data_IF_569889093088
#
_entry.id   IF_569889093088
#
_cell.length_a   1.000
_cell.length_b   1.000
_cell.length_c   1.000
_cell.angle_alpha   90.00
_cell.angle_beta   90.00
_cell.angle_gamma   90.00
#
_symmetry.space_group_name_H-M   'P 1'
#
loop_
_entity.id
_entity.type
_entity.pdbx_description
1 polymer ?
#
# COMPACT_ATOMS: atom_id res chain seq x y z
N UNK A 1 -7.17 -29.22 13.13
CA UNK A 1 -7.02 -29.74 11.23
C UNK A 1 -5.37 -29.29 11.38
N UNK A 2 -4.98 -31.53 11.28
CA UNK A 2 -3.18 -30.87 10.88
C UNK A 2 -3.36 -30.93 9.33
N UNK A 3 -2.40 -29.98 9.13
CA UNK A 3 -1.91 -29.97 7.94
C UNK A 3 -1.45 -30.90 6.84
N UNK A 4 -1.69 -31.43 5.57
CA UNK A 4 -1.44 -33.03 4.90
C UNK A 4 0.42 -32.51 4.87
N UNK A 5 1.28 -33.31 5.36
CA UNK A 5 2.83 -33.20 4.98
C UNK A 5 2.98 -32.76 3.44
N UNK A 6 2.10 -33.05 3.17
CA UNK A 6 2.59 -33.39 1.28
C UNK A 6 2.20 -31.81 0.67
N UNK A 7 1.06 -31.22 1.29
CA UNK A 7 0.71 -29.89 1.63
C UNK A 7 1.94 -29.02 1.78
N UNK A 8 2.54 -29.01 3.13
CA UNK A 8 3.63 -28.28 3.48
C UNK A 8 4.54 -28.20 2.64
N UNK A 9 5.14 -29.44 2.32
CA UNK A 9 6.01 -29.90 0.67
C UNK A 9 6.24 -28.98 -0.01
N UNK A 10 4.73 -29.11 -0.59
CA UNK A 10 4.29 -28.85 -2.29
C UNK A 10 4.46 -26.52 -1.87
N UNK A 11 4.10 -26.18 -0.57
CA UNK A 11 4.56 -24.47 -0.26
C UNK A 11 5.39 -24.56 -0.46
N UNK A 12 6.52 -25.17 0.31
CA UNK A 12 8.05 -24.90 0.73
C UNK A 12 8.68 -25.07 -0.55
N UNK A 13 8.68 -25.98 -1.97
CA UNK A 13 8.75 -25.90 -3.21
C UNK A 13 8.31 -24.86 -3.97
N UNK A 14 6.94 -24.33 -3.57
CA UNK A 14 6.46 -23.12 -3.99
C UNK A 14 7.51 -21.84 -4.11
N UNK A 15 7.64 -21.54 -2.48
CA UNK A 15 7.97 -20.56 -2.15
C UNK A 15 9.34 -20.39 -2.36
N UNK A 16 10.42 -21.60 -2.45
CA UNK A 16 11.65 -21.70 -2.72
C UNK A 16 11.76 -21.37 -4.39
N UNK A 17 10.79 -21.82 -5.40
CA UNK A 17 10.67 -21.29 -6.65
C UNK A 17 10.68 -19.87 -6.62
N UNK A 18 9.66 -19.10 -6.02
CA UNK A 18 9.35 -17.82 -6.06
C UNK A 18 10.45 -17.47 -6.14
N UNK A 19 11.18 -17.45 -4.67
CA UNK A 19 12.54 -16.63 -4.18
C UNK A 19 14.03 -17.12 -5.37
N UNK A 20 13.94 -17.72 -5.91
CA UNK A 20 14.77 -18.30 -7.27
C UNK A 20 14.64 -16.97 -8.18
N UNK A 21 13.11 -17.57 -8.79
CA UNK A 21 13.24 -16.49 -9.61
C UNK A 21 13.24 -14.75 -9.42
N UNK A 22 12.82 -14.51 -8.56
CA UNK A 22 13.54 -12.85 -7.78
C UNK A 22 14.46 -12.71 -7.79
N UNK A 23 15.48 -13.76 -7.53
CA UNK A 23 16.84 -13.57 -7.63
C UNK A 23 17.43 -13.73 -8.75
N UNK A 24 16.96 -14.04 -9.57
CA UNK A 24 17.50 -14.25 -11.17
C UNK A 24 16.78 -12.72 -11.85
N UNK A 25 15.54 -12.16 -11.44
CA UNK A 25 14.83 -11.01 -12.02
C UNK A 25 15.62 -10.08 -11.11
N UNK A 26 16.24 -10.07 -10.45
CA UNK A 26 16.75 -9.03 -9.47
C UNK A 26 18.39 -8.74 -10.50
N UNK A 27 18.88 -10.35 -10.03
CA UNK A 27 20.46 -10.09 -10.54
C UNK A 27 20.62 -9.20 -12.45
N UNK A 28 19.39 -9.90 -12.92
CA UNK A 28 19.24 -9.62 -14.68
C UNK A 28 18.97 -7.99 -14.65
N UNK A 29 18.26 -7.69 -13.76
CA UNK A 29 17.88 -5.81 -13.57
C UNK A 29 19.27 -5.31 -13.23
N UNK A 30 19.79 -5.83 -12.15
CA UNK A 30 21.18 -4.97 -12.01
C UNK A 30 22.25 -5.27 -12.78
N UNK A 31 22.09 -5.99 -13.68
CA UNK A 31 23.06 -6.49 -14.95
C UNK A 31 22.82 -5.24 -16.18
N UNK A 32 21.49 -5.14 -16.32
CA UNK A 32 20.80 -3.91 -16.99
C UNK A 32 21.25 -2.75 -17.22
N UNK A 33 21.27 -2.44 -15.73
CA UNK A 33 21.52 -1.14 -15.46
C UNK A 33 23.06 -1.16 -15.16
N UNK A 34 23.79 -2.03 -15.01
CA UNK A 34 25.12 -2.03 -14.89
C UNK A 34 25.83 -1.87 -16.61
N UNK A 35 25.49 -2.48 -17.40
CA UNK A 35 25.25 -2.73 -18.77
C UNK A 35 24.38 -1.29 -19.26
N UNK A 36 24.29 0.31 -18.93
CA UNK A 36 23.67 0.76 -19.29
C UNK A 36 22.21 0.94 -20.16
N UNK A 37 21.33 -0.10 -20.27
CA UNK A 37 20.84 -0.52 -20.79
C UNK A 37 19.32 0.50 -20.76
N UNK A 38 18.81 1.41 -21.90
CA UNK A 38 17.69 2.64 -21.66
C UNK A 38 17.07 1.97 -22.18
N UNK A 39 16.37 0.80 -22.69
CA UNK A 39 15.16 0.18 -23.07
C UNK A 39 14.58 -0.28 -22.60
N UNK A 40 13.09 0.76 -21.96
CA UNK A 40 12.23 0.90 -21.31
C UNK A 40 11.10 -0.39 -21.23
N UNK A 41 10.85 -1.05 -22.20
CA UNK A 41 10.40 -2.07 -22.66
C UNK A 41 11.40 -3.58 -22.27
N UNK A 42 12.49 -3.30 -22.42
CA UNK A 42 13.26 -4.56 -21.55
C UNK A 42 13.80 -4.52 -20.30
N UNK A 43 13.57 -3.71 -19.49
CA UNK A 43 13.55 -3.02 -18.29
C UNK A 43 12.61 -2.92 -17.50
N UNK A 44 11.19 -2.86 -17.84
CA UNK A 44 9.98 -2.94 -17.33
C UNK A 44 9.83 -4.35 -17.18
N UNK A 45 10.04 -5.59 -18.57
CA UNK A 45 9.68 -6.66 -18.37
C UNK A 45 10.44 -7.16 -17.28
N UNK A 46 11.60 -7.41 -17.13
CA UNK A 46 12.68 -7.45 -16.26
C UNK A 46 12.02 -7.11 -14.80
N UNK A 47 12.07 -5.98 -14.17
CA UNK A 47 11.01 -5.23 -13.14
C UNK A 47 9.64 -5.83 -13.18
N UNK A 48 9.14 -5.89 -14.27
CA UNK A 48 7.85 -7.22 -13.75
C UNK A 48 7.54 -8.37 -13.09
N UNK A 49 8.55 -9.20 -13.51
CA UNK A 49 9.25 -9.86 -13.23
C UNK A 49 9.57 -10.42 -12.02
N UNK A 50 10.51 -9.38 -11.36
CA UNK A 50 10.88 -8.89 -10.28
C UNK A 50 9.27 -8.57 -8.87
N UNK A 51 8.80 -7.78 -9.64
CA UNK A 51 7.72 -7.03 -8.50
C UNK A 51 6.62 -7.75 -8.64
N UNK A 52 6.58 -9.45 -9.48
CA UNK A 52 5.81 -10.16 -9.59
C UNK A 52 6.08 -11.53 -8.20
N UNK A 53 7.17 -11.76 -8.35
CA UNK A 53 8.33 -12.50 -7.32
C UNK A 53 8.79 -12.32 -5.95
N UNK A 54 9.21 -10.67 -5.80
CA UNK A 54 10.07 -10.28 -4.71
C UNK A 54 9.13 -10.15 -3.24
N UNK A 55 7.81 -11.02 -3.26
CA UNK A 55 7.29 -11.37 -1.94
C UNK A 55 8.04 -12.13 -1.45
N UNK A 56 8.65 -12.10 0.00
CA UNK A 56 9.74 -13.12 0.78
C UNK A 56 11.23 -12.70 0.49
N UNK A 57 11.74 -11.89 -0.31
CA UNK A 57 13.29 -11.20 -0.65
C UNK A 57 13.64 -10.90 0.72
N UNK A 58 13.20 -10.68 2.03
CA UNK A 58 13.90 -10.04 3.29
C UNK A 58 14.07 -8.06 2.87
N UNK A 59 13.41 -7.74 1.54
CA UNK A 59 13.55 -6.25 1.18
C UNK A 59 14.77 -6.12 -0.16
N UNK A 60 15.11 -7.33 0.03
CA UNK A 60 16.15 -7.38 -1.29
C UNK A 60 15.97 -6.54 -2.67
N UNK A 61 14.86 -7.64 -2.47
CA UNK A 61 13.85 -6.60 -4.33
C UNK A 61 13.21 -5.89 -4.01
N UNK A 62 12.71 -5.01 -3.14
CA UNK A 62 12.29 -4.17 -2.88
C UNK A 62 13.66 -2.79 -3.18
N UNK A 63 14.74 -3.25 -2.35
CA UNK A 63 15.61 -2.14 -2.65
C UNK A 63 16.20 -2.68 -3.68
N UNK A 64 16.34 -3.37 -4.92
CA UNK A 64 16.10 -3.43 -6.65
C UNK A 64 15.51 -2.87 -7.27
N UNK A 65 14.28 -2.98 -6.88
CA UNK A 65 13.29 -2.23 -7.75
C UNK A 65 13.24 -0.67 -7.93
N UNK A 66 13.71 -0.29 -6.29
CA UNK A 66 13.57 1.65 -5.84
C UNK A 66 15.38 2.06 -6.89
N UNK A 67 16.03 1.03 -6.64
CA UNK A 67 17.42 1.25 -7.84
C UNK A 67 17.13 1.29 -9.14
N UNK A 68 16.28 0.71 -9.32
CA UNK A 68 15.41 0.56 -11.06
C UNK A 68 15.01 1.73 -11.25
N UNK A 69 13.36 2.05 -10.38
CA UNK A 69 13.20 3.31 -10.34
C UNK A 69 13.68 4.89 -10.54
N UNK A 70 15.34 4.51 -9.63
CA UNK A 70 16.34 5.92 -9.59
C UNK A 70 16.84 5.67 -10.66
N UNK A 71 17.41 4.38 -11.38
CA UNK A 71 18.01 4.40 -12.79
C UNK A 71 17.36 5.18 -13.92
N UNK A 72 16.18 4.38 -14.00
CA UNK A 72 15.13 5.09 -15.18
C UNK A 72 15.18 6.54 -15.19
N UNK A 73 15.03 7.26 -13.66
CA UNK A 73 14.98 8.67 -13.67
C UNK A 73 16.33 9.78 -14.50
N UNK A 74 17.33 8.80 -14.27
CA UNK A 74 18.23 9.27 -15.18
C UNK A 74 18.40 9.63 -16.59
N UNK A 75 17.14 9.34 -17.40
CA UNK A 75 17.13 8.84 -18.55
C UNK A 75 15.44 9.19 -19.10
N UNK A 76 14.56 8.79 -18.35
CA UNK A 76 13.46 9.11 -18.37
C UNK A 76 12.74 9.46 -16.97
N UNK A 77 12.60 10.70 -16.48
CA UNK A 77 12.18 10.95 -15.28
C UNK A 77 10.51 11.18 -15.48
N UNK A 78 9.78 11.19 -16.42
CA UNK A 78 8.30 11.21 -16.26
C UNK A 78 8.20 9.50 -15.96
N UNK A 79 8.71 8.27 -16.32
CA UNK A 79 8.31 7.03 -16.48
C UNK A 79 8.92 6.54 -15.26
N UNK A 80 9.84 7.35 -14.31
CA UNK A 80 10.29 6.69 -13.52
C UNK A 80 9.79 7.55 -12.14
N UNK A 81 8.45 8.54 -12.25
CA UNK A 81 7.54 8.93 -11.79
C UNK A 81 6.34 7.93 -11.75
N UNK A 82 6.26 7.28 -13.03
CA UNK A 82 5.02 7.00 -13.15
C UNK A 82 5.35 5.26 -12.93
N UNK A 83 6.08 5.09 -13.06
CA UNK A 83 6.72 3.47 -12.11
C UNK A 83 6.63 3.56 -10.79
N UNK A 84 7.07 4.89 -10.31
CA UNK A 84 7.29 4.83 -8.29
C UNK A 84 5.75 4.74 -7.69
N UNK A 85 4.72 6.03 -8.63
CA UNK A 85 3.06 6.10 -8.31
C UNK A 85 2.93 4.72 -8.48
N UNK A 86 3.32 4.16 -9.49
CA UNK A 86 2.57 2.85 -9.33
C UNK A 86 2.83 1.82 -8.34
N UNK A 87 4.36 1.51 -7.89
CA UNK A 87 5.18 1.17 -6.75
C UNK A 87 4.33 1.35 -5.88
N UNK A 88 4.10 2.39 -5.15
CA UNK A 88 3.27 2.67 -4.01
C UNK A 88 2.34 2.43 -3.91
N UNK A 89 1.46 2.75 -4.78
CA UNK A 89 0.01 1.57 -4.73
C UNK A 89 -0.60 0.34 -4.81
N UNK A 90 0.91 -0.28 -5.61
CA UNK A 90 0.48 -2.16 -5.80
C UNK A 90 1.35 -1.76 -3.90
N UNK A 91 2.44 -1.64 -3.56
CA UNK A 91 2.80 -1.65 -2.34
C UNK A 91 1.92 -1.11 -1.41
N UNK A 92 0.97 -0.60 -1.51
CA UNK A 92 0.15 0.30 -0.84
C UNK A 92 0.75 1.25 0.78
N UNK A 93 1.97 1.23 -0.13
CA UNK A 93 2.37 2.48 1.15
C UNK A 93 1.95 3.82 1.31
N UNK A 94 0.94 4.13 0.40
CA UNK A 94 0.26 4.99 0.96
C UNK A 94 -1.29 4.80 2.16
N UNK A 95 -1.27 3.46 2.46
CA UNK A 95 -2.35 3.07 3.20
C UNK A 95 -3.01 3.57 4.18
N UNK A 96 -1.90 4.66 5.08
CA UNK A 96 -2.03 5.73 6.09
C UNK A 96 -2.95 6.82 5.54
N UNK A 97 -3.09 7.19 4.16
CA UNK A 97 -4.57 8.16 3.73
C UNK A 97 -5.52 7.47 3.65
N UNK A 98 -6.13 6.23 4.06
CA UNK A 98 -6.82 5.71 4.12
C UNK A 98 -7.26 5.68 6.01
N UNK A 99 -6.30 5.45 6.42
CA UNK A 99 -6.50 5.78 7.90
C UNK A 99 -6.91 6.86 8.13
N UNK A 100 -6.02 7.78 7.53
CA UNK A 100 -6.65 9.13 7.96
C UNK A 100 -8.00 9.89 7.36
N UNK A 101 -8.55 9.19 6.18
CA UNK A 101 -9.95 9.27 5.92
C UNK A 101 -11.21 8.71 6.95
N UNK A 102 -10.87 7.04 7.39
CA UNK A 102 -11.73 6.48 8.48
C UNK A 102 -11.73 7.47 9.11
N UNK A 103 -10.60 8.08 10.14
CA UNK A 103 -10.54 9.10 11.20
C UNK A 103 -11.60 10.41 10.48
N UNK A 104 -11.65 10.77 9.36
CA UNK A 104 -11.86 11.91 8.95
C UNK A 104 -13.69 11.94 8.91
N UNK A 105 -13.55 10.62 8.48
CA UNK A 105 -15.09 10.53 8.07
C UNK A 105 -16.01 9.86 9.68
N UNK A 106 -15.33 9.54 10.52
CA UNK A 106 -16.03 9.43 11.72
C UNK A 106 -16.56 10.20 12.49
N UNK A 107 -15.22 11.22 12.52
CA UNK A 107 -15.21 12.64 12.90
C UNK A 107 -15.76 13.70 12.38
N UNK A 108 -16.43 13.49 10.95
CA UNK A 108 -17.17 14.46 10.25
C UNK A 108 -19.39 14.26 10.50
N UNK A 109 -19.25 12.67 10.25
CA UNK A 109 -20.37 11.99 10.65
C UNK A 109 -20.87 11.71 12.14
N UNK A 110 -20.26 12.26 13.02
CA UNK A 110 -20.52 11.86 14.62
C UNK A 110 -21.97 12.55 14.83
N UNK A 111 -22.43 11.31 14.99
CA UNK A 111 -24.20 11.19 15.89
C UNK A 111 -25.20 11.39 14.70
N UNK A 112 -24.40 10.94 13.43
CA UNK A 112 -25.28 10.34 12.45
C UNK A 112 -25.48 8.93 12.23
N UNK A 113 -26.65 8.74 11.95
CA UNK A 113 -27.63 7.65 12.46
C UNK A 113 -27.97 7.07 10.93
N UNK A 114 -27.92 5.93 10.70
CA UNK A 114 -28.68 5.02 9.10
C UNK A 114 -29.66 4.91 9.60
N UNK A 115 -30.83 4.42 8.33
CA UNK A 115 -32.16 4.22 8.95
C UNK A 115 -32.28 3.70 9.87
N UNK A 116 -31.94 2.73 10.17
CA UNK A 116 -32.17 1.65 10.93
C UNK A 116 -31.81 2.09 12.86
N UNK A 117 -31.38 3.61 12.51
CA UNK A 117 -30.86 4.30 13.92
C UNK A 117 -29.72 3.98 14.71
N UNK A 118 -28.77 3.17 13.64
CA UNK A 118 -27.12 3.02 13.80
C UNK A 118 -26.23 3.64 13.65
N UNK A 119 -25.32 3.94 14.53
CA UNK A 119 -24.53 4.68 14.31
C UNK A 119 -24.31 4.92 12.22
N UNK A 120 -23.82 5.75 11.29
CA UNK A 120 -23.51 5.99 10.30
C UNK A 120 -22.13 5.61 9.78
N UNK A 121 -21.12 6.04 10.71
CA UNK A 121 -19.99 5.65 10.45
C UNK A 121 -19.22 3.70 10.61
N UNK A 122 -20.20 3.34 12.02
CA UNK A 122 -19.79 1.71 12.04
C UNK A 122 -20.44 0.81 11.17
N UNK A 123 -21.39 1.41 10.89
CA UNK A 123 -22.18 0.04 9.90
C UNK A 123 -22.08 0.51 8.48
N UNK A 124 -22.23 1.81 8.12
CA UNK A 124 -22.36 2.12 6.38
C UNK A 124 -21.12 2.57 5.71
N UNK A 125 -20.07 3.36 6.49
CA UNK A 125 -18.51 3.73 6.17
C UNK A 125 -18.12 2.98 6.26
N UNK A 126 -17.79 2.37 7.78
CA UNK A 126 -16.45 0.85 7.66
C UNK A 126 -17.19 0.18 7.04
N UNK A 127 -17.71 -0.60 6.10
CA UNK A 127 -18.55 -1.53 5.43
C UNK A 127 -17.72 -1.12 3.84
N UNK A 128 -18.44 0.15 3.76
CA UNK A 128 -18.14 0.22 2.20
C UNK A 128 -16.45 0.51 2.26
N UNK A 129 -15.62 1.52 3.07
CA UNK A 129 -14.59 1.66 3.34
C UNK A 129 -14.00 0.46 2.88
N UNK A 130 -13.37 -0.97 4.17
CA UNK A 130 -13.36 -2.06 4.05
C UNK A 130 -13.28 -2.77 2.89
N UNK A 131 -14.42 -2.67 2.14
CA UNK A 131 -14.25 -3.23 0.72
C UNK A 131 -13.36 -2.73 -0.08
N UNK A 132 -13.00 -1.51 -0.08
CA UNK A 132 -12.17 -0.86 -0.99
C UNK A 132 -10.68 -2.08 -0.95
N UNK A 133 -10.41 -2.11 -2.51
CA UNK A 133 -9.52 -3.08 -3.06
C UNK A 133 -7.37 -2.50 -2.75
N UNK A 134 -7.98 -1.23 -3.05
CA UNK A 134 -6.45 -0.62 -2.54
C UNK A 134 -6.53 0.41 -1.76
N UNK A 135 -5.48 1.52 -1.08
CA UNK A 135 -5.86 2.97 -0.17
C UNK A 135 -6.72 4.18 -0.93
N UNK A 136 -6.79 3.77 -2.33
CA UNK A 136 -7.62 4.74 -3.11
C UNK A 136 -8.92 4.54 -3.30
N UNK A 137 -9.52 3.09 -2.93
CA UNK A 137 -11.05 2.59 -3.46
C UNK A 137 -11.07 2.95 -1.94
N UNK A 138 -10.65 2.55 -0.55
CA UNK A 138 -10.67 2.71 0.46
C UNK A 138 -11.00 4.25 1.23
N UNK A 139 -10.01 5.06 0.87
CA UNK A 139 -9.82 6.32 1.04
C UNK A 139 -11.38 6.96 0.35
N UNK A 140 -11.84 6.56 -0.76
CA UNK A 140 -13.33 6.63 -1.72
C UNK A 140 -14.16 6.54 -0.15
N UNK A 141 -14.27 5.06 -0.71
CA UNK A 141 -15.07 4.43 0.30
C UNK A 141 -15.65 5.09 1.93
N UNK A 142 -14.28 5.30 2.67
CA UNK A 142 -14.74 6.33 3.63
C UNK A 142 -15.42 7.26 3.53
N UNK A 143 -15.45 8.32 2.46
CA UNK A 143 -15.36 9.52 2.29
C UNK A 143 -16.56 10.11 1.38
N UNK A 144 -17.19 9.03 0.44
CA UNK A 144 -17.75 9.04 -0.86
C UNK A 144 -19.08 10.30 -0.18
N UNK A 145 -19.58 10.08 1.33
CA UNK A 145 -20.72 10.62 1.22
C UNK A 145 -20.80 11.52 2.05
N UNK A 146 -18.99 12.45 2.68
CA UNK A 146 -19.42 13.39 3.88
C UNK A 146 -19.51 14.72 2.78
N UNK A 147 -19.24 14.39 1.82
CA UNK A 147 -19.89 16.39 0.80
C UNK A 147 -21.51 15.82 0.69
N UNK A 148 -22.12 15.20 0.86
CA UNK A 148 -23.62 14.85 0.62
C UNK A 148 -24.16 15.58 1.98
N UNK A 149 -23.62 14.61 3.27
CA UNK A 149 -24.64 14.58 4.50
C UNK A 149 -24.22 15.44 5.17
N UNK A 150 -22.83 16.28 5.49
CA UNK A 150 -21.85 16.83 6.10
C UNK A 150 -21.88 18.66 5.75
N UNK A 151 -21.98 19.05 4.72
CA UNK A 151 -22.36 20.16 4.43
C UNK A 151 -21.07 20.41 4.08
N UNK A 152 -20.03 19.44 4.60
CA UNK A 152 -18.50 20.08 3.78
C UNK A 152 -18.17 20.12 2.52
N UNK A 153 -17.59 21.08 1.70
CA UNK A 153 -16.95 21.00 0.27
C UNK A 153 -15.48 19.80 -0.02
N UNK A 154 -15.84 19.49 -1.05
CA UNK A 154 -14.77 18.58 -1.44
C UNK A 154 -13.46 18.91 -1.00
N UNK A 155 -13.09 20.32 -1.46
CA UNK A 155 -11.68 20.75 -1.05
C UNK A 155 -11.68 21.65 0.54
N UNK A 156 -12.82 21.32 1.34
CA UNK A 156 -12.57 21.50 2.85
C UNK A 156 -12.28 19.95 3.26
N UNK A 157 -12.67 18.84 2.63
CA UNK A 157 -11.89 17.35 3.13
C UNK A 157 -10.98 17.44 2.69
N UNK A 158 -10.23 17.85 1.28
CA UNK A 158 -9.38 17.23 1.43
C UNK A 158 -8.48 18.15 1.74
N UNK A 159 -8.69 19.59 2.01
CA UNK A 159 -7.35 20.07 3.57
C UNK A 159 -7.72 19.64 5.07
N UNK A 160 -8.85 19.18 5.41
CA UNK A 160 -8.79 18.39 6.44
C UNK A 160 -7.72 17.30 6.79
N UNK A 161 -8.27 16.16 5.72
CA UNK A 161 -7.57 15.09 5.27
C UNK A 161 -6.18 15.61 5.16
N UNK A 162 -5.36 16.51 4.69
CA UNK A 162 -3.96 17.18 4.76
C UNK A 162 -3.60 17.23 5.99
N UNK A 163 -4.26 17.95 6.79
CA UNK A 163 -4.03 18.44 8.41
C UNK A 163 -3.74 17.25 9.14
N UNK A 164 -4.44 15.97 8.78
CA UNK A 164 -4.62 14.93 9.80
C UNK A 164 -3.20 14.13 9.35
N UNK A 165 -2.95 14.29 7.81
CA UNK A 165 -1.78 13.38 7.52
C UNK A 165 -0.48 14.38 7.84
N UNK A 166 -0.80 15.66 7.39
CA UNK A 166 0.70 16.79 8.18
C UNK A 166 0.85 16.40 9.82
N UNK A 167 -0.20 16.16 10.75
CA UNK A 167 0.28 16.18 12.00
C UNK A 167 0.56 14.83 12.72
N UNK A 168 0.14 13.65 11.65
CA UNK A 168 0.53 12.29 11.75
C UNK A 168 2.37 12.24 11.77
N UNK A 169 2.55 12.51 10.72
CA UNK A 169 3.56 12.77 9.62
C UNK A 169 4.90 12.97 11.07
N UNK A 170 4.03 14.43 11.68
CA UNK A 170 5.50 14.89 12.66
C UNK A 170 5.27 14.41 13.88
N UNK A 171 4.02 13.47 14.43
CA UNK A 171 4.20 13.48 15.55
C UNK A 171 3.40 11.76 15.62
N UNK A 172 4.25 10.86 14.71
CA UNK A 172 3.74 9.02 14.70
C UNK A 172 4.03 8.86 15.83
N UNK A 173 5.02 9.24 17.13
CA UNK A 173 4.73 8.26 18.61
C UNK A 173 3.85 8.54 19.29
N UNK A 174 2.81 9.74 18.94
CA UNK A 174 1.39 10.10 19.77
C UNK A 174 0.30 9.47 19.36
N UNK A 175 0.71 8.94 17.93
CA UNK A 175 -1.09 8.99 17.13
C UNK A 175 -1.25 7.41 17.31
N UNK A 176 -2.37 7.07 18.72
CA UNK A 176 -2.83 5.40 18.79
C UNK A 176 -3.62 5.20 17.82
N UNK A 177 -4.50 6.62 17.52
CA UNK A 177 -5.46 6.71 16.67
C UNK A 177 -5.72 5.87 15.69
N UNK A 178 -4.59 5.01 15.11
CA UNK A 178 -4.48 4.44 13.59
C UNK A 178 -4.57 2.45 14.45
N UNK A 179 -4.83 2.43 15.55
CA UNK A 179 -5.36 0.96 16.30
C UNK A 179 -6.51 1.69 15.84
N UNK A 180 -7.63 2.42 16.09
CA UNK A 180 -8.99 2.61 15.96
C UNK A 180 -9.23 1.72 14.57
N UNK A 181 -8.47 1.99 13.59
CA UNK A 181 -9.16 1.58 12.04
C UNK A 181 -8.30 0.36 11.63
N UNK A 182 -7.72 -0.54 12.32
CA UNK A 182 -6.82 -1.46 12.03
C UNK A 182 -7.52 -2.26 11.97
N UNK A 183 -8.08 -2.88 12.11
CA UNK A 183 -9.65 -4.06 11.69
C UNK A 183 -10.54 -3.39 10.76
N UNK A 184 -10.81 -2.40 10.12
CA UNK A 184 -11.34 -2.14 9.13
C UNK A 184 -10.79 -1.28 7.97
N UNK A 185 -9.38 -0.84 7.94
CA UNK A 185 -8.80 -0.44 6.77
C UNK A 185 -7.93 -1.33 6.79
N UNK A 186 -7.69 -2.33 7.39
CA UNK A 186 -6.45 -3.49 7.10
C UNK A 186 -5.00 -3.12 7.39
N UNK A 187 -4.04 -4.30 7.53
CA UNK A 187 -2.98 -4.31 7.84
C UNK A 187 -2.11 -3.59 7.06
N UNK A 188 -0.66 -2.61 7.68
CA UNK A 188 0.06 -2.02 6.66
C UNK A 188 0.70 -2.50 5.81
N UNK A 189 0.95 -2.31 4.81
CA UNK A 189 1.01 -4.00 3.72
C UNK A 189 2.82 -3.85 3.80
N UNK A 190 3.65 -2.67 4.84
CA UNK A 190 5.20 -3.33 5.11
C UNK A 190 4.94 -4.03 6.03
N UNK A 191 3.92 -4.40 6.84
CA UNK A 191 3.76 -5.08 8.33
C UNK A 191 3.17 -7.11 7.33
N UNK A 192 3.02 -6.53 6.17
CA UNK A 192 3.03 -8.36 5.51
C UNK A 192 4.45 -8.53 4.85
N UNK A 193 4.86 -7.75 4.91
CA UNK A 193 6.65 -7.93 3.63
C UNK A 193 7.49 -7.50 4.28
N UNK A 194 7.69 -6.61 5.61
CA UNK A 194 8.71 -6.69 6.70
C UNK A 194 8.12 -6.03 8.02
N UNK A 195 8.61 -6.73 8.93
CA UNK A 195 9.40 -5.97 9.97
C UNK A 195 10.80 -5.94 9.96
N UNK A 196 11.03 -4.80 10.09
CA UNK A 196 12.42 -3.83 10.21
C UNK A 196 13.03 -4.42 11.78
N UNK A 197 13.95 -5.80 11.54
CA UNK A 197 13.97 -6.58 12.41
C UNK A 197 15.93 -6.06 12.25
N UNK A 198 16.39 -5.92 13.20
CA UNK A 198 17.70 -5.04 13.36
C UNK A 198 18.91 -6.41 13.01
N UNK A 199 18.58 -6.84 12.20
CA UNK A 199 19.25 -8.41 11.57
C UNK A 199 19.70 -8.08 10.17
N UNK A 200 20.26 -7.18 9.53
CA UNK A 200 20.77 -7.14 8.05
C UNK A 200 22.37 -6.41 8.69
#
# INVERSE_FOLDING_TARGET
MKLDSNFIAFCKQSIALEQRMAKQAGKRLNEAMRNNIQDINVLDRIADQLLDTMSGLSGAGERTYMKYIKYLGTFNPQAAKETKDAYEDIMGYKIHVAYAAARLAKELHKGQVDQAGKDYFEEHLSTVGRNGFDWKEKTVGFLFNVAEDTGHTVKEIIRKLKAILDDWEKNKEKHDWIYEFEDIVGSFPNEKYHKLTKQE
#
